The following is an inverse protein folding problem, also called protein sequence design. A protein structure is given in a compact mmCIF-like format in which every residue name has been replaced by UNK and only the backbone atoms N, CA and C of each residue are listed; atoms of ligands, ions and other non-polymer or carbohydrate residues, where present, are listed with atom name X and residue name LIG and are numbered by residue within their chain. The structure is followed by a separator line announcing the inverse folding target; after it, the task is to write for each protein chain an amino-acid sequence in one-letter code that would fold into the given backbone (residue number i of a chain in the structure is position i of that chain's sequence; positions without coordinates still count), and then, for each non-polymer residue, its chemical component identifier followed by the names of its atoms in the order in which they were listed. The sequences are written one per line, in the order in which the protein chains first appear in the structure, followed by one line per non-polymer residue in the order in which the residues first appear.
data_IF_400755113053
#
_entry.id   IF_400755113053
#
_cell.length_a   1.000
_cell.length_b   1.000
_cell.length_c   1.000
_cell.angle_alpha   90.00
_cell.angle_beta   90.00
_cell.angle_gamma   90.00
#
_symmetry.space_group_name_H-M   'P 1'
#
loop_
_entity.id
_entity.type
_entity.pdbx_description
1 polymer ?
#
# COMPACT_ATOMS: atom_id res chain seq x y z
N UNK A 1 43.74 7.42 -17.35
CA UNK A 1 42.41 7.44 -16.92
C UNK A 1 42.53 9.07 -16.04
N UNK A 2 41.75 9.81 -17.08
CA UNK A 2 41.60 11.11 -16.74
C UNK A 2 40.71 11.31 -15.15
N UNK A 3 41.34 12.00 -14.14
CA UNK A 3 41.15 12.29 -13.04
C UNK A 3 39.38 12.27 -12.68
N UNK A 4 38.63 13.28 -13.07
CA UNK A 4 37.12 13.50 -13.95
C UNK A 4 36.80 11.74 -13.74
N UNK A 5 37.36 11.05 -14.17
CA UNK A 5 36.20 10.10 -14.34
C UNK A 5 35.80 9.58 -13.17
N UNK A 6 36.88 9.03 -12.27
CA UNK A 6 36.87 8.78 -10.73
C UNK A 6 35.97 9.04 -9.94
N UNK A 7 35.89 10.34 -10.03
CA UNK A 7 34.85 10.76 -9.27
C UNK A 7 33.34 10.96 -10.04
N UNK A 8 33.02 10.89 -11.43
CA UNK A 8 31.52 10.04 -12.14
C UNK A 8 31.28 8.62 -11.01
N UNK A 9 32.23 8.11 -11.34
CA UNK A 9 32.10 6.79 -11.23
C UNK A 9 31.49 6.44 -9.33
N UNK A 10 32.49 7.37 -8.44
CA UNK A 10 32.16 7.47 -7.32
C UNK A 10 30.29 7.95 -6.54
N UNK A 11 29.88 8.70 -7.66
CA UNK A 11 28.76 9.77 -7.83
C UNK A 11 27.45 8.32 -8.11
N UNK A 12 28.15 7.57 -9.29
CA UNK A 12 27.27 6.52 -10.09
C UNK A 12 27.08 5.67 -9.01
N UNK A 13 27.84 5.10 -8.73
CA UNK A 13 27.90 4.14 -7.18
C UNK A 13 27.63 4.65 -6.01
N UNK A 14 27.20 5.84 -5.40
CA UNK A 14 26.32 6.71 -4.51
C UNK A 14 24.66 6.50 -4.37
N UNK A 15 24.73 6.62 -6.01
CA UNK A 15 23.28 6.48 -6.60
C UNK A 15 22.74 5.19 -6.53
N UNK A 16 23.46 4.48 -6.85
CA UNK A 16 23.13 3.19 -6.72
C UNK A 16 22.84 2.51 -5.60
N UNK A 17 23.38 3.01 -4.32
CA UNK A 17 23.23 2.61 -3.39
C UNK A 17 21.78 3.75 -2.95
N UNK A 18 21.69 4.82 -2.60
CA UNK A 18 20.49 5.60 -2.41
C UNK A 18 19.60 4.92 -2.92
N UNK A 19 19.58 4.38 -4.06
CA UNK A 19 18.41 3.93 -5.36
C UNK A 19 17.88 2.74 -4.22
N UNK A 20 18.87 1.80 -3.88
CA UNK A 20 18.32 1.10 -3.31
C UNK A 20 18.17 0.92 -2.03
N UNK A 21 18.25 1.88 -1.02
CA UNK A 21 18.03 1.75 0.31
C UNK A 21 16.87 2.95 -0.13
N UNK A 22 16.96 3.31 -0.85
CA UNK A 22 14.87 4.05 -0.69
C UNK A 22 13.94 3.14 -1.43
N UNK A 23 14.14 1.74 -2.45
CA UNK A 23 13.71 1.06 -2.75
C UNK A 23 13.15 -0.28 -1.71
N UNK A 24 13.86 0.14 -0.66
CA UNK A 24 13.47 -0.63 0.49
C UNK A 24 12.75 0.15 1.60
N UNK A 25 13.16 1.57 1.80
CA UNK A 25 12.92 2.66 2.88
C UNK A 25 11.21 2.33 1.97
N UNK A 26 10.64 2.72 1.10
CA UNK A 26 9.57 3.74 0.63
C UNK A 26 8.23 2.21 0.67
N UNK A 27 8.32 0.86 0.89
CA UNK A 27 7.70 -0.04 1.11
C UNK A 27 7.85 -0.53 2.40
N UNK A 28 8.68 0.00 3.48
CA UNK A 28 8.22 0.12 4.81
C UNK A 28 7.87 0.92 5.53
N UNK A 29 8.13 2.26 4.93
CA UNK A 29 7.69 3.28 5.50
C UNK A 29 6.06 3.94 5.35
N UNK A 30 5.98 3.61 4.08
CA UNK A 30 4.54 3.86 3.44
C UNK A 30 3.37 2.55 3.76
N UNK A 31 3.77 1.17 3.77
CA UNK A 31 2.68 0.23 4.38
C UNK A 31 1.64 0.81 5.69
N UNK A 32 1.92 1.70 6.21
CA UNK A 32 1.20 1.88 7.56
C UNK A 32 0.17 2.76 7.22
N UNK A 33 0.70 3.86 6.03
CA UNK A 33 -0.17 4.98 5.55
C UNK A 33 -0.97 4.75 4.32
N UNK A 34 -0.46 3.77 3.67
CA UNK A 34 -1.45 3.47 2.93
C UNK A 34 -2.71 2.03 3.53
N UNK A 35 -2.59 1.28 4.33
CA UNK A 35 -3.46 0.72 4.71
C UNK A 35 -4.24 2.02 5.62
N UNK A 36 -4.07 2.87 6.56
CA UNK A 36 -4.50 3.38 7.47
C UNK A 36 -5.70 4.44 6.21
N UNK A 37 -5.17 4.65 4.89
CA UNK A 37 -5.70 5.81 4.08
C UNK A 37 -6.90 4.57 3.56
N UNK A 38 -6.67 3.20 3.26
CA UNK A 38 -7.69 2.33 2.59
C UNK A 38 -8.26 1.90 3.44
N UNK A 39 -8.68 1.64 4.94
CA UNK A 39 -9.34 1.61 5.96
C UNK A 39 -10.18 2.59 5.92
N UNK A 40 -9.96 4.02 5.75
CA UNK A 40 -10.67 5.40 5.48
C UNK A 40 -11.42 5.28 4.57
N UNK A 41 -10.84 5.17 3.83
CA UNK A 41 -11.97 5.24 1.76
C UNK A 41 -12.66 4.49 2.04
N UNK A 42 -12.60 3.19 2.52
CA UNK A 42 -13.23 1.60 2.33
C UNK A 42 -14.62 1.94 3.59
N UNK A 43 -14.17 2.36 4.31
CA UNK A 43 -15.07 3.24 5.11
C UNK A 43 -16.24 4.15 4.88
N UNK A 44 -15.54 4.99 4.18
CA UNK A 44 -16.24 6.00 3.28
C UNK A 44 -16.95 5.83 2.31
N UNK A 45 -17.02 4.74 1.42
CA UNK A 45 -17.24 4.30 0.44
C UNK A 45 -18.52 2.86 0.53
N UNK A 46 -18.11 2.27 1.81
CA UNK A 46 -19.22 1.09 1.73
C UNK A 46 -19.70 2.01 3.14
N UNK A 47 -21.13 1.41 3.43
CA UNK A 47 -21.78 1.20 4.91
C UNK A 47 -21.51 0.65 5.82
N UNK A 48 -20.21 0.72 6.02
CA UNK A 48 -19.71 -0.64 6.61
C UNK A 48 -18.69 -0.30 7.33
N UNK A 49 -17.86 -0.81 8.52
CA UNK A 49 -16.16 -0.74 9.23
C UNK A 49 -15.83 -2.20 8.12
N UNK A 50 -14.84 -1.88 6.81
CA UNK A 50 -14.01 -2.46 6.50
C UNK A 50 -12.97 -2.93 7.41
N UNK A 51 -13.02 -4.47 7.86
CA UNK A 51 -12.20 -4.89 9.01
C UNK A 51 -11.25 -5.64 8.53
N UNK A 52 -9.52 -5.62 8.34
CA UNK A 52 -8.74 -6.92 7.45
C UNK A 52 -8.08 -7.21 8.56
N UNK A 53 -7.65 -8.59 9.10
CA UNK A 53 -6.51 -8.45 9.67
C UNK A 53 -5.40 -8.85 8.95
N UNK A 54 -4.82 -8.85 7.94
CA UNK A 54 -3.51 -8.66 7.05
C UNK A 54 -3.63 -8.24 6.00
N UNK A 55 -2.84 -7.77 5.43
CA UNK A 55 -2.70 -7.00 4.38
C UNK A 55 -1.37 -6.92 3.49
N UNK A 56 -1.62 -7.47 2.55
CA UNK A 56 -0.26 -8.51 1.40
C UNK A 56 -0.07 -6.97 0.33
N UNK A 57 1.39 -6.38 0.38
CA UNK A 57 0.97 -5.57 -0.71
C UNK A 57 2.06 -5.81 -1.60
N UNK A 58 1.90 -6.31 -2.72
CA UNK A 58 2.80 -6.91 -3.92
C UNK A 58 2.95 -6.13 -4.83
N UNK A 59 4.54 -4.91 -4.17
CA UNK A 59 4.63 -3.84 -4.95
C UNK A 59 5.63 -4.56 -6.68
N UNK A 60 6.52 -5.33 -5.99
CA UNK A 60 7.43 -6.19 -7.18
C UNK A 60 7.04 -6.85 -8.26
N UNK A 61 5.90 -7.59 -7.82
CA UNK A 61 5.18 -8.65 -8.74
C UNK A 61 4.40 -8.04 -10.07
N UNK A 62 3.94 -6.77 -10.09
CA UNK A 62 3.37 -6.13 -11.03
C UNK A 62 4.10 -4.62 -11.18
N UNK A 63 4.95 -4.17 -11.06
CA UNK A 63 5.75 -2.75 -11.31
C UNK A 63 5.15 -2.34 -12.64
N UNK A 64 4.95 -1.15 -12.42
CA UNK A 64 4.54 -0.23 -11.99
C UNK A 64 3.31 0.22 -11.15
N UNK A 65 2.12 -1.05 -11.40
CA UNK A 65 1.30 -1.36 -10.85
C UNK A 65 1.16 -2.07 -9.56
N UNK A 66 0.75 -1.46 -8.67
CA UNK A 66 0.49 -2.49 -6.84
C UNK A 66 -0.86 -3.10 -7.03
N UNK A 67 -0.53 -4.13 -6.59
CA UNK A 67 -1.33 -5.20 -6.14
C UNK A 67 -1.44 -4.87 -4.50
N UNK A 68 -2.95 -4.71 -4.25
CA UNK A 68 -2.93 -5.00 -2.56
C UNK A 68 -3.96 -6.27 -2.67
N UNK A 69 -3.69 -7.28 -1.62
CA UNK A 69 -4.74 -8.23 -1.10
C UNK A 69 -4.97 -8.36 0.50
N UNK A 70 -5.83 -8.69 0.03
CA UNK A 70 -6.66 -8.28 1.58
C UNK A 70 -6.73 -10.06 2.33
N UNK A 71 -6.42 -10.11 3.04
CA UNK A 71 -6.50 -11.62 3.98
C UNK A 71 -7.67 -11.31 4.77
N UNK A 72 -8.48 -12.31 4.84
CA UNK A 72 -9.91 -12.19 5.68
C UNK A 72 -10.81 -11.34 5.58
N UNK A 73 -10.89 -10.43 4.51
CA UNK A 73 -11.94 -9.37 4.87
C UNK A 73 -13.15 -9.66 5.60
N UNK A 74 -13.26 -8.82 6.66
CA UNK A 74 -14.73 -8.84 7.62
C UNK A 74 -15.09 -7.53 7.20
N UNK A 75 -16.58 -7.56 6.14
CA UNK A 75 -17.54 -6.48 6.54
C UNK A 75 -18.42 -6.80 8.01
N UNK A 76 -18.69 -5.42 8.12
CA UNK A 76 -19.55 -5.44 9.30
C UNK A 76 -20.24 -4.59 8.51
N UNK A 77 -21.70 -4.77 7.67
CA UNK A 77 -22.47 -3.89 7.31
C UNK A 77 -23.37 -3.50 8.05
N UNK A 78 -23.61 -2.35 8.65
CA UNK A 78 -24.58 -1.76 9.49
C UNK A 78 -26.06 -1.72 8.99
N UNK A 79 -26.86 -2.67 8.89
CA UNK A 79 -27.58 -2.62 8.43
C UNK A 79 -28.78 -1.63 9.04
N UNK A 80 -29.36 -0.77 8.39
CA UNK A 80 -30.29 0.61 8.78
C UNK A 80 -31.73 -0.37 8.46
N UNK A 81 -32.08 -0.74 9.56
CA UNK A 81 -33.65 -0.99 9.80
C UNK A 81 -33.95 -2.56 8.65
N UNK A 82 -33.73 -3.39 9.19
CA UNK A 82 -34.30 -4.75 8.40
C UNK A 82 -35.86 -4.68 8.60
N UNK A 83 -36.58 -4.14 8.77
CA UNK A 83 -38.01 -3.72 9.78
C UNK A 83 -38.51 -3.65 8.20
N UNK A 84 -38.24 -3.32 7.07
CA UNK A 84 -38.30 -2.98 5.87
C UNK A 84 -38.51 -3.80 4.61
N UNK A 85 -37.58 -4.73 4.71
CA UNK A 85 -37.86 -6.06 3.80
C UNK A 85 -38.20 -7.12 4.00
N UNK A 86 -39.09 -7.80 5.41
CA UNK A 86 -40.28 -8.10 4.91
C UNK A 86 -41.76 -7.85 5.41
N UNK A 87 -41.80 -6.31 4.98
CA UNK A 87 -43.15 -5.71 4.56
C UNK A 87 -43.89 -5.80 3.21
N UNK A 88 -43.22 -6.41 2.54
CA UNK A 88 -43.43 -6.40 1.06
C UNK A 88 -44.48 -8.46 1.16
#
# INVERSE_FOLDING_TARGET
MKPKFRFLLKIMLSVVIILIVTAFAVPLMFKKEIIKTIKLKANETIEGKLDFQTLDISLFKNFPKWTITLGEPSLISYVADTTQLFAS
#
